data_IF_111099997034
#
_entry.id   IF_111099997034
#
_cell.length_a   1.000
_cell.length_b   1.000
_cell.length_c   1.000
_cell.angle_alpha   90.00
_cell.angle_beta   90.00
_cell.angle_gamma   90.00
#
_symmetry.space_group_name_H-M   'P 1'
#
loop_
_entity.id
_entity.type
_entity.pdbx_description
1 polymer ?
#
# COMPACT_ATOMS: atom_id res chain seq x y z
N UNK A 1 -10.34 -40.54 -76.75
CA UNK A 1 -10.19 -39.97 -75.19
C UNK A 1 -9.97 -38.74 -75.41
N UNK A 2 -10.75 -38.27 -75.17
CA UNK A 2 -10.72 -36.29 -74.74
C UNK A 2 -11.60 -35.93 -73.77
N UNK A 3 -10.59 -34.88 -72.78
CA UNK A 3 -10.92 -34.02 -71.91
C UNK A 3 -9.62 -33.00 -71.85
N UNK A 4 -10.10 -32.09 -72.19
CA UNK A 4 -10.11 -30.73 -71.96
C UNK A 4 -10.21 -30.07 -70.69
N UNK A 5 -9.33 -28.37 -70.64
CA UNK A 5 -9.66 -27.69 -69.85
C UNK A 5 -8.76 -27.51 -68.43
N UNK A 6 -8.07 -26.10 -69.23
CA UNK A 6 -7.49 -25.09 -68.39
C UNK A 6 -7.87 -24.82 -66.91
N UNK A 7 -6.68 -23.88 -66.49
CA UNK A 7 -6.81 -22.67 -64.95
C UNK A 7 -5.18 -22.78 -64.87
N UNK A 8 -4.56 -22.11 -64.15
CA UNK A 8 -4.78 -19.98 -64.23
C UNK A 8 -3.53 -19.65 -63.43
N UNK A 9 -3.06 -18.59 -63.89
CA UNK A 9 -2.47 -18.19 -62.81
C UNK A 9 -2.56 -17.70 -61.75
N UNK A 10 -2.12 -17.58 -59.89
CA UNK A 10 -2.49 -17.22 -59.16
C UNK A 10 -1.20 -16.67 -58.22
N UNK A 11 -0.98 -15.69 -58.40
CA UNK A 11 -0.32 -14.44 -57.24
C UNK A 11 0.54 -15.12 -56.12
N UNK A 12 1.68 -15.24 -55.74
CA UNK A 12 1.99 -15.36 -54.35
C UNK A 12 1.81 -13.80 -53.16
N UNK A 13 0.89 -14.22 -52.38
CA UNK A 13 0.63 -13.22 -51.33
C UNK A 13 1.73 -13.61 -50.67
N UNK A 14 2.64 -12.79 -50.35
CA UNK A 14 3.22 -12.50 -48.97
C UNK A 14 2.84 -12.06 -47.87
N UNK A 15 2.23 -12.84 -46.76
CA UNK A 15 2.17 -12.46 -45.48
C UNK A 15 2.70 -11.88 -45.09
N UNK A 16 3.25 -10.50 -44.80
CA UNK A 16 3.98 -9.91 -43.58
C UNK A 16 3.02 -10.13 -42.45
N UNK A 17 3.62 -10.87 -41.53
CA UNK A 17 3.05 -10.63 -39.82
C UNK A 17 3.83 -9.67 -39.18
N UNK A 18 2.94 -8.54 -39.21
CA UNK A 18 3.58 -7.54 -38.52
C UNK A 18 3.07 -7.95 -36.47
N UNK A 19 4.55 -8.29 -35.97
CA UNK A 19 4.51 -8.88 -34.58
C UNK A 19 4.00 -7.51 -34.34
N UNK A 20 3.12 -6.94 -33.25
CA UNK A 20 2.38 -6.03 -32.53
C UNK A 20 3.45 -6.65 -31.32
N UNK A 21 4.42 -6.20 -30.55
CA UNK A 21 4.80 -6.23 -29.51
C UNK A 21 4.09 -5.16 -28.99
N UNK A 22 2.88 -5.91 -27.97
CA UNK A 22 1.89 -5.04 -27.59
C UNK A 22 2.83 -4.93 -25.66
N UNK A 23 4.03 -4.03 -25.81
CA UNK A 23 4.43 -3.80 -24.36
C UNK A 23 3.58 -4.41 -23.14
N UNK A 24 3.66 -5.14 -22.56
CA UNK A 24 3.37 -5.02 -21.40
C UNK A 24 3.89 -4.47 -20.10
N UNK A 25 3.68 -3.16 -19.93
CA UNK A 25 3.79 -2.20 -18.94
C UNK A 25 3.17 -2.78 -17.60
N UNK A 26 3.97 -4.40 -16.88
CA UNK A 26 3.60 -4.54 -15.67
C UNK A 26 3.31 -3.08 -14.86
N UNK A 27 2.20 -2.81 -14.32
CA UNK A 27 1.87 -2.09 -13.37
C UNK A 27 2.75 -2.25 -12.35
N UNK A 28 3.49 -1.80 -11.87
CA UNK A 28 3.97 -1.69 -10.03
C UNK A 28 2.97 -1.81 -9.28
N UNK A 29 2.54 -2.81 -8.27
CA UNK A 29 1.87 -2.38 -7.21
C UNK A 29 2.01 -1.12 -6.43
N UNK A 30 1.34 -0.32 -6.38
CA UNK A 30 0.92 1.07 -5.65
C UNK A 30 1.23 0.75 -4.25
N UNK A 31 2.76 0.25 -3.90
CA UNK A 31 3.40 -0.05 -2.40
C UNK A 31 2.72 0.66 -1.58
N UNK A 32 2.08 0.10 -0.69
CA UNK A 32 1.39 -0.08 0.29
C UNK A 32 2.82 0.99 1.08
N UNK A 33 2.54 2.08 2.09
CA UNK A 33 3.87 2.94 2.81
C UNK A 33 4.72 2.42 3.65
N UNK A 34 5.61 2.19 3.18
CA UNK A 34 6.38 0.94 3.00
C UNK A 34 6.99 0.61 4.74
N UNK A 35 7.81 -0.01 5.75
CA UNK A 35 8.53 0.32 6.55
C UNK A 35 9.55 1.22 6.36
N UNK A 36 10.39 1.22 4.93
CA UNK A 36 11.56 2.10 5.07
C UNK A 36 11.11 3.46 4.61
N UNK A 37 9.40 3.97 4.26
CA UNK A 37 9.26 5.19 3.99
C UNK A 37 8.82 5.76 5.11
N UNK A 38 8.46 4.74 5.98
CA UNK A 38 8.16 5.27 7.76
C UNK A 38 9.44 5.92 8.26
N UNK A 39 10.92 4.24 8.00
CA UNK A 39 11.51 4.78 8.67
C UNK A 39 12.56 6.45 7.93
N UNK A 40 12.13 6.50 6.80
CA UNK A 40 13.10 7.80 6.15
C UNK A 40 11.95 8.79 7.23
N UNK A 41 11.07 8.78 7.20
CA UNK A 41 9.95 9.97 8.04
C UNK A 41 10.66 9.69 9.11
N UNK A 42 10.62 8.97 10.25
CA UNK A 42 11.20 8.97 11.42
C UNK A 42 13.01 9.59 11.48
N UNK A 43 13.70 9.20 10.96
CA UNK A 43 14.88 9.97 10.48
C UNK A 43 15.24 11.33 10.48
N UNK A 44 14.43 12.15 9.56
CA UNK A 44 13.76 13.25 9.59
C UNK A 44 13.24 13.95 10.60
N UNK A 45 12.64 13.45 11.23
CA UNK A 45 11.14 13.48 12.47
C UNK A 45 12.30 13.73 13.63
N UNK A 46 12.85 12.19 14.22
CA UNK A 46 13.93 12.50 15.61
C UNK A 46 14.84 11.84 15.63
N UNK A 47 15.76 11.50 14.46
CA UNK A 47 16.55 11.20 13.70
C UNK A 47 16.82 8.78 14.09
N UNK A 48 15.55 8.82 13.52
CA UNK A 48 15.17 7.45 13.60
C UNK A 48 15.32 7.05 15.25
N UNK A 49 14.95 7.96 16.02
CA UNK A 49 14.68 7.71 17.59
C UNK A 49 13.27 6.99 17.87
N UNK A 50 13.10 5.68 18.26
CA UNK A 50 11.80 5.78 18.18
C UNK A 50 11.39 5.26 19.26
N UNK A 51 12.34 6.11 20.66
CA UNK A 51 12.33 5.66 21.98
C UNK A 51 12.27 7.92 22.54
N UNK A 52 11.93 8.38 21.67
CA UNK A 52 12.25 9.84 21.64
C UNK A 52 11.97 10.27 22.75
N UNK A 53 12.14 11.00 23.80
CA UNK A 53 11.60 12.00 24.36
C UNK A 53 12.25 13.24 24.86
N UNK A 54 12.27 14.58 23.81
CA UNK A 54 13.27 15.55 24.08
C UNK A 54 12.58 16.70 25.04
N UNK A 55 11.39 15.99 25.67
CA UNK A 55 10.44 17.40 26.64
C UNK A 55 10.00 18.41 25.73
N UNK A 56 9.77 18.46 23.88
CA UNK A 56 9.46 19.37 23.08
C UNK A 56 7.85 19.02 22.83
N UNK A 57 7.21 18.20 23.73
CA UNK A 57 5.68 17.95 23.60
C UNK A 57 5.15 17.31 22.19
N UNK A 58 6.22 16.71 21.54
CA UNK A 58 6.24 15.36 20.70
C UNK A 58 6.85 14.19 20.96
N UNK A 59 6.79 13.07 20.45
CA UNK A 59 7.04 11.81 20.97
C UNK A 59 7.18 11.12 20.05
N UNK A 60 8.31 9.71 20.23
CA UNK A 60 8.39 8.46 19.99
C UNK A 60 9.10 9.11 17.80
N UNK A 61 9.39 7.87 17.29
CA UNK A 61 9.84 8.30 16.23
C UNK A 61 9.54 8.83 15.23
N UNK A 62 8.41 9.55 15.29
CA UNK A 62 7.20 10.28 13.70
C UNK A 62 6.82 11.70 15.21
N UNK A 63 7.70 11.76 15.96
CA UNK A 63 6.83 12.92 16.78
C UNK A 63 5.42 13.33 17.12
N UNK A 64 5.00 12.22 17.50
CA UNK A 64 3.49 12.29 17.07
C UNK A 64 2.92 13.18 18.45
N UNK A 65 2.11 13.81 18.78
CA UNK A 65 1.25 14.85 19.64
C UNK A 65 0.68 14.16 20.60
N UNK A 66 0.36 13.54 22.00
CA UNK A 66 -0.36 12.99 22.73
C UNK A 66 -2.02 12.75 22.57
N UNK A 67 -2.12 14.27 22.08
CA UNK A 67 -4.06 13.85 21.75
C UNK A 67 -3.43 13.46 20.22
N UNK A 68 -2.84 13.84 19.56
CA UNK A 68 -3.18 12.88 18.03
C UNK A 68 -3.02 11.28 18.61
N UNK A 69 -1.90 10.68 19.13
CA UNK A 69 -1.73 9.33 19.62
C UNK A 69 -3.05 9.22 20.33
N UNK A 70 -4.25 9.48 21.48
CA UNK A 70 -5.25 9.21 21.74
C UNK A 70 -6.52 9.48 20.75
N UNK A 71 -6.15 10.15 19.61
CA UNK A 71 -8.00 10.22 18.81
C UNK A 71 -7.54 9.08 17.80
N UNK A 72 -5.80 8.52 17.69
CA UNK A 72 -5.92 7.21 16.75
C UNK A 72 -6.10 6.32 17.43
N UNK A 73 -6.31 6.16 19.03
CA UNK A 73 -6.50 5.06 19.57
C UNK A 73 -5.33 4.37 20.26
N UNK A 74 -4.03 5.26 20.32
CA UNK A 74 -2.84 4.78 20.79
C UNK A 74 -2.76 4.36 21.42
N UNK A 75 -3.31 4.53 23.37
CA UNK A 75 -3.59 4.26 24.04
C UNK A 75 -4.02 2.87 24.50
N UNK A 76 -4.36 2.03 23.65
CA UNK A 76 -4.51 0.25 23.53
C UNK A 76 -3.34 0.27 23.41
N UNK A 77 -2.17 1.34 22.91
CA UNK A 77 -0.46 0.54 22.93
C UNK A 77 -0.01 0.75 24.44
N UNK A 78 0.40 1.87 24.24
CA UNK A 78 0.95 2.62 25.21
C UNK A 78 0.10 4.29 25.95
N UNK A 79 0.01 4.65 27.05
CA UNK A 79 -0.03 6.14 27.55
C UNK A 79 0.87 7.03 26.55
N UNK A 80 1.66 6.70 26.06
CA UNK A 80 2.76 8.31 24.85
C UNK A 80 2.80 7.25 23.70
N UNK A 81 3.83 7.85 22.76
CA UNK A 81 3.84 6.87 21.49
C UNK A 81 5.07 6.67 22.26
N UNK A 82 6.51 7.62 22.37
CA UNK A 82 7.64 7.01 22.88
C UNK A 82 7.69 5.80 23.93
N UNK A 83 6.74 5.04 24.10
CA UNK A 83 6.44 4.39 25.07
C UNK A 83 6.30 2.53 24.39
N UNK A 84 5.80 2.64 23.07
CA UNK A 84 5.29 2.07 22.13
C UNK A 84 6.56 1.59 21.19
N UNK A 85 5.78 0.53 20.50
CA UNK A 85 7.06 -0.21 19.89
C UNK A 85 7.15 0.27 18.41
N UNK A 86 8.29 0.51 17.75
CA UNK A 86 7.79 1.26 16.29
C UNK A 86 6.97 0.97 16.08
N UNK A 87 6.54 -0.78 15.37
CA UNK A 87 5.09 -1.05 14.52
C UNK A 87 4.12 -0.92 15.31
N UNK A 88 4.23 -0.57 16.39
CA UNK A 88 2.90 0.36 17.31
C UNK A 88 2.71 1.67 17.29
N UNK A 89 3.36 2.15 16.92
CA UNK A 89 3.33 3.91 16.10
C UNK A 89 3.04 3.94 15.26
N UNK A 90 3.94 2.81 13.92
CA UNK A 90 3.56 3.02 12.99
C UNK A 90 2.07 2.21 12.19
N UNK A 91 1.74 1.69 13.55
CA UNK A 91 0.26 1.13 12.88
C UNK A 91 -0.62 2.50 13.30
N UNK A 92 -0.40 3.32 14.27
CA UNK A 92 -1.30 4.62 14.99
C UNK A 92 -0.73 5.81 13.54
N UNK A 93 0.12 6.37 13.36
CA UNK A 93 0.49 6.63 11.94
C UNK A 93 -0.16 6.68 10.90
N UNK A 94 -0.32 5.45 10.82
CA UNK A 94 -1.19 4.73 9.30
C UNK A 94 -2.51 4.59 9.44
N UNK A 95 -2.87 5.40 10.70
CA UNK A 95 -4.30 5.77 10.96
C UNK A 95 -4.59 7.57 10.80
N UNK A 96 -3.79 8.06 11.21
CA UNK A 96 -3.41 9.29 11.28
C UNK A 96 -3.41 10.08 9.80
N UNK A 97 -2.44 8.84 9.18
CA UNK A 97 -2.38 9.33 7.65
C UNK A 97 -3.51 9.32 6.77
N UNK A 98 -4.25 8.48 7.07
CA UNK A 98 -6.17 7.70 6.68
C UNK A 98 -6.76 9.31 6.62
N UNK A 99 -6.54 10.29 7.95
CA UNK A 99 -7.85 10.85 7.88
C UNK A 99 -7.27 12.92 7.73
N UNK A 100 -5.75 12.69 7.41
CA UNK A 100 -4.76 14.20 7.24
C UNK A 100 -4.07 14.02 6.50
N UNK A 101 -3.62 12.58 5.70
CA UNK A 101 -2.82 12.55 4.33
C UNK A 101 -1.74 13.21 5.60
N UNK A 102 -0.39 13.53 4.49
CA UNK A 102 0.77 13.70 5.02
C UNK A 102 1.03 15.02 5.50
N UNK A 103 0.46 15.76 5.88
CA UNK A 103 -0.22 16.88 6.47
C UNK A 103 -0.11 16.83 7.80
N UNK A 104 0.04 15.98 8.70
CA UNK A 104 0.28 14.95 9.76
C UNK A 104 1.77 15.45 10.24
N UNK A 105 2.51 15.61 9.53
CA UNK A 105 4.15 15.64 9.21
C UNK A 105 4.65 16.54 7.98
N UNK A 106 4.07 17.54 7.82
CA UNK A 106 3.67 18.23 6.77
C UNK A 106 5.67 19.22 5.97
N UNK A 107 6.66 18.95 7.21
CA UNK A 107 7.77 19.36 6.94
C UNK A 107 8.61 17.97 6.30
N UNK A 108 8.41 17.27 6.66
CA UNK A 108 9.16 16.29 6.43
C UNK A 108 8.78 15.55 5.45
N UNK A 109 7.40 15.73 5.38
CA UNK A 109 6.26 14.77 4.23
C UNK A 109 7.23 15.77 2.78
N UNK A 110 7.52 17.16 2.85
CA UNK A 110 7.40 17.61 1.61
C UNK A 110 9.43 17.69 1.29
N UNK A 111 10.07 17.18 2.60
CA UNK A 111 11.15 16.98 2.16
C UNK A 111 11.56 15.55 1.36
N UNK A 112 10.91 14.60 2.41
CA UNK A 112 10.91 13.48 1.18
C UNK A 112 10.17 12.90 -0.08
N UNK A 113 9.37 14.33 -0.28
CA UNK A 113 8.72 14.13 -1.40
C UNK A 113 7.44 12.49 -1.42
N UNK A 114 6.92 13.06 -0.24
CA UNK A 114 5.74 12.18 0.35
C UNK A 114 4.38 12.39 -0.29
N UNK A 115 4.34 13.47 -1.02
CA UNK A 115 2.71 14.19 -1.03
C UNK A 115 2.68 13.50 -2.88
N UNK A 116 3.51 12.69 -3.43
CA UNK A 116 3.84 11.83 -4.27
C UNK A 116 3.48 10.45 -4.29
N UNK A 117 3.77 10.38 -3.14
CA UNK A 117 3.46 8.75 -3.18
C UNK A 117 1.91 8.56 -2.84
N UNK A 118 1.38 7.85 -3.92
CA UNK A 118 -0.09 7.02 -3.03
C UNK A 118 -0.18 6.63 -1.70
N UNK A 119 -1.45 7.24 -1.09
CA UNK A 119 -1.77 6.59 0.26
C UNK A 119 -2.35 5.28 0.21
N UNK A 120 -1.45 4.36 0.52
CA UNK A 120 -1.98 2.76 0.59
C UNK A 120 -1.74 2.64 2.10
N UNK A 121 -2.44 2.39 2.75
CA UNK A 121 -1.76 1.90 4.47
C UNK A 121 -1.49 0.55 4.28
N UNK A 122 -0.35 -0.37 5.06
CA UNK A 122 0.08 -1.73 5.57
C UNK A 122 -0.43 -1.85 6.95
N UNK A 123 -1.64 -3.32 6.41
CA UNK A 123 -2.13 -3.96 7.10
C UNK A 123 -1.50 -5.39 7.79
N UNK A 124 -1.38 -5.88 8.53
CA UNK A 124 -0.92 -7.33 9.19
C UNK A 124 -2.17 -7.98 9.55
N UNK A 125 -2.45 -9.02 8.69
CA UNK A 125 -3.70 -10.06 9.13
C UNK A 125 -3.77 -10.14 10.19
N UNK A 126 -4.70 -10.42 11.19
CA UNK A 126 -5.05 -11.07 12.45
C UNK A 126 -5.61 -12.34 12.32
N UNK A 127 -5.52 -13.24 13.43
CA UNK A 127 -6.38 -14.58 13.67
C UNK A 127 -7.90 -14.23 13.74
N UNK A 128 -8.67 -14.27 12.79
CA UNK A 128 -10.17 -14.36 12.28
C UNK A 128 -10.41 -13.20 11.47
N UNK A 129 -9.24 -12.39 10.90
CA UNK A 129 -9.64 -11.74 10.09
C UNK A 129 -9.95 -12.07 8.78
N UNK A 130 -11.48 -11.12 8.26
CA UNK A 130 -11.95 -11.42 6.70
C UNK A 130 -11.52 -9.88 6.11
N UNK A 131 -11.25 -9.89 4.74
CA UNK A 131 -11.45 -8.88 3.92
C UNK A 131 -12.18 -7.97 4.00
N UNK A 132 -13.88 -8.36 4.49
CA UNK A 132 -14.62 -7.79 4.88
C UNK A 132 -14.48 -7.02 5.99
N UNK A 133 -13.98 -7.55 7.03
CA UNK A 133 -13.98 -6.97 8.56
C UNK A 133 -12.91 -6.00 7.97
N UNK A 134 -11.90 -6.25 7.65
CA UNK A 134 -10.53 -4.89 7.68
C UNK A 134 -11.12 -3.53 6.72
N UNK A 135 -11.76 -4.17 5.48
CA UNK A 135 -12.52 -2.80 4.61
C UNK A 135 -13.17 -2.18 5.76
N UNK A 136 -14.65 -3.01 6.44
CA UNK A 136 -15.22 -1.83 7.51
C UNK A 136 -14.65 -1.26 8.24
N UNK A 137 -13.18 -2.01 9.21
CA UNK A 137 -12.43 -0.81 10.13
C UNK A 137 -11.98 -0.26 9.54
N UNK A 138 -11.21 -0.03 8.34
CA UNK A 138 -10.34 0.85 7.52
C UNK A 138 -10.95 1.86 6.90
N UNK A 139 -12.49 1.86 6.71
CA UNK A 139 -13.32 2.72 6.07
C UNK A 139 -12.85 2.58 4.31
N UNK A 140 -11.97 1.38 4.24
CA UNK A 140 -11.66 1.71 2.59
C UNK A 140 -12.69 1.67 1.34
N UNK A 141 -12.46 2.65 0.61
CA UNK A 141 -13.57 2.86 -0.81
C UNK A 141 -13.12 1.93 -1.54
N UNK A 142 -14.20 1.15 -1.43
CA UNK A 142 -14.46 0.15 -2.94
C UNK A 142 -14.62 -1.01 -1.88
N UNK A 143 -14.56 -1.27 -0.52
CA UNK A 143 -14.42 -2.33 0.50
C UNK A 143 -13.43 -3.41 0.56
N UNK A 144 -13.82 -4.15 0.82
CA UNK A 144 -13.00 -5.58 0.52
C UNK A 144 -12.55 -5.99 -0.76
N UNK A 145 -13.15 -5.75 -2.22
CA UNK A 145 -12.73 -6.15 -3.28
C UNK A 145 -11.49 -5.14 -3.69
N UNK A 146 -12.17 -3.70 -3.18
CA UNK A 146 -10.57 -2.74 -2.96
C UNK A 146 -9.63 -3.07 -2.99
N UNK A 147 -9.42 -3.66 -1.64
CA UNK A 147 -8.13 -4.78 -0.91
C UNK A 147 -7.74 -5.92 -1.70
N UNK A 148 -8.70 -7.04 -1.78
CA UNK A 148 -8.71 -7.73 -2.95
C UNK A 148 -7.74 -7.95 -4.05
N UNK A 149 -8.29 -6.61 -5.11
CA UNK A 149 -7.27 -6.28 -5.99
C UNK A 149 -5.93 -6.32 -6.09
N UNK A 150 -5.33 -5.04 -5.45
CA UNK A 150 -4.14 -4.84 -4.77
C UNK A 150 -3.35 -5.72 -4.50
N UNK A 151 -4.00 -6.58 -3.87
CA UNK A 151 -3.49 -7.73 -2.81
C UNK A 151 -3.32 -9.03 -3.20
N UNK A 152 -3.75 -9.82 -4.46
CA UNK A 152 -4.20 -10.63 -5.62
C UNK A 152 -2.90 -11.67 -5.33
N UNK A 153 -1.51 -11.13 -5.52
CA UNK A 153 -0.57 -11.75 -5.73
C UNK A 153 0.32 -12.35 -4.48
N UNK A 154 -0.54 -11.59 -2.93
CA UNK A 154 -0.10 -12.37 -1.63
C UNK A 154 -1.61 -13.01 -1.04
N UNK A 155 -2.79 -13.33 -1.43
CA UNK A 155 -3.65 -13.71 -1.04
C UNK A 155 -3.88 -14.65 -1.83
N UNK A 156 -3.81 -14.63 -3.42
CA UNK A 156 -3.78 -15.78 -4.21
C UNK A 156 -5.08 -15.64 -4.62
N UNK A 157 -5.88 -16.81 -5.53
CA UNK A 157 -6.79 -16.89 -6.28
C UNK A 157 -8.04 -17.12 -5.20
N UNK A 158 -8.07 -17.39 -4.01
CA UNK A 158 -9.46 -17.40 -3.50
C UNK A 158 -9.47 -16.16 -2.03
N UNK A 159 -10.21 -15.05 -2.01
CA UNK A 159 -10.18 -14.26 -1.29
C UNK A 159 -10.89 -14.44 -0.09
N UNK A 160 -11.34 -15.86 0.16
CA UNK A 160 -11.51 -15.83 1.96
C UNK A 160 -10.44 -16.68 2.45
N UNK A 161 -9.10 -16.84 1.59
CA UNK A 161 -8.38 -17.60 2.88
C UNK A 161 -7.24 -16.40 3.07
N UNK A 162 -7.64 -16.16 4.04
CA UNK A 162 -6.81 -15.02 4.58
C UNK A 162 -5.68 -15.43 5.76
N UNK A 163 -4.26 -15.81 5.14
CA UNK A 163 -3.52 -15.93 6.39
C UNK A 163 -2.99 -15.01 7.44
N UNK A 164 -3.14 -15.28 8.65
CA UNK A 164 -2.30 -14.39 9.38
C UNK A 164 -1.48 -14.42 9.59
N UNK A 165 -0.66 -12.93 9.72
CA UNK A 165 0.60 -12.64 9.00
C UNK A 165 1.03 -12.05 8.05
N UNK A 166 -0.21 -12.26 6.86
CA UNK A 166 -0.04 -11.70 5.59
C UNK A 166 -0.07 -10.23 5.50
N UNK A 167 0.88 -9.59 4.83
CA UNK A 167 0.78 -8.22 5.14
C UNK A 167 -0.31 -7.81 3.55
N UNK A 168 -1.20 -6.82 3.83
CA UNK A 168 -1.94 -6.22 2.43
C UNK A 168 -1.64 -4.62 3.05
N UNK A 169 -2.17 -4.12 1.51
CA UNK A 169 -2.05 -2.87 1.18
C UNK A 169 -3.53 -2.48 1.29
N UNK A 170 -3.63 -1.81 1.96
CA UNK A 170 -5.29 -0.97 2.10
C UNK A 170 -5.19 0.02 1.37
N UNK A 171 -6.06 0.45 -0.02
CA UNK A 171 -6.13 1.91 -0.47
C UNK A 171 -6.78 2.60 0.73
N UNK A 172 -6.25 3.89 0.51
CA UNK A 172 -7.22 4.98 0.77
C UNK A 172 -7.94 6.34 0.39
#
# INVERSE_FOLDING_TARGET
MYRRIVRSSAHLIAATLLALTAGVFAATPADAVSDATWDRLAMCESSGRWNVNTGNGYYGGLQILPSTWDEAGGRAYAPLPHQATKRQQIIIAEKILRWQGWDAWPQCARKLDLYSVPITVSYVVQQGDTLSSIARKFAVPGGWDAIYRINQNVIGPNPDHLLPGTRLELPT
#
